data_IF_093033216258
#
_entry.id   IF_093033216258
#
_cell.length_a   1.000
_cell.length_b   1.000
_cell.length_c   1.000
_cell.angle_alpha   90.00
_cell.angle_beta   90.00
_cell.angle_gamma   90.00
#
_symmetry.space_group_name_H-M   'P 1'
#
loop_
_entity.id
_entity.type
_entity.pdbx_description
1 polymer ?
#
# COMPACT_ATOMS: atom_id res chain seq x y z
N UNK A 1 26.48 -9.45 -13.36
CA UNK A 1 26.60 -8.26 -13.10
C UNK A 1 25.99 -7.36 -11.37
N UNK A 2 26.47 -6.83 -10.61
CA UNK A 2 25.75 -5.88 -9.65
C UNK A 2 25.02 -4.82 -10.26
N UNK A 3 23.76 -4.81 -9.74
CA UNK A 3 22.90 -3.88 -10.03
C UNK A 3 23.76 -2.69 -9.33
N UNK A 4 24.47 -1.29 -9.78
CA UNK A 4 24.39 -0.46 -9.42
C UNK A 4 23.11 0.35 -7.96
N UNK A 5 23.46 1.03 -6.93
CA UNK A 5 22.66 1.43 -6.36
C UNK A 5 21.28 2.38 -6.73
N UNK A 6 21.72 2.94 -7.75
CA UNK A 6 20.88 4.20 -8.26
C UNK A 6 19.76 3.29 -9.04
N UNK A 7 20.29 2.13 -9.58
CA UNK A 7 19.05 1.59 -10.12
C UNK A 7 18.48 0.38 -9.55
N UNK A 8 18.93 0.28 -8.10
CA UNK A 8 18.10 -0.62 -7.20
C UNK A 8 16.93 0.30 -6.14
N UNK A 9 17.17 1.41 -6.17
CA UNK A 9 16.20 2.87 -5.92
C UNK A 9 15.10 2.90 -6.65
N UNK A 10 15.93 3.29 -8.17
CA UNK A 10 14.57 3.41 -9.11
C UNK A 10 13.99 2.26 -9.01
N UNK A 11 13.85 0.75 -9.48
CA UNK A 11 13.19 -0.48 -9.34
C UNK A 11 12.59 -0.41 -8.05
N UNK A 12 12.48 -0.12 -7.07
CA UNK A 12 12.15 -0.09 -5.61
C UNK A 12 10.86 0.97 -5.33
N UNK A 13 11.41 2.82 -5.81
CA UNK A 13 9.80 3.21 -5.93
C UNK A 13 9.19 3.07 -6.94
N UNK A 14 9.41 2.47 -8.32
CA UNK A 14 9.04 2.31 -9.34
C UNK A 14 7.60 1.18 -8.81
N UNK A 15 8.20 0.16 -8.21
CA UNK A 15 7.83 -1.51 -7.70
C UNK A 15 6.19 -0.47 -6.69
N UNK A 16 6.94 0.36 -5.66
CA UNK A 16 6.02 0.75 -4.58
C UNK A 16 5.13 1.88 -4.99
N UNK A 17 5.58 2.39 -6.34
CA UNK A 17 4.52 3.19 -6.96
C UNK A 17 3.18 2.60 -7.93
N UNK A 18 3.54 1.37 -8.15
CA UNK A 18 2.55 0.22 -8.93
C UNK A 18 1.38 -0.60 -8.09
N UNK A 19 2.52 -0.47 -6.80
CA UNK A 19 1.79 -1.28 -5.73
C UNK A 19 0.55 -0.60 -4.92
N UNK A 20 1.19 1.06 -4.96
CA UNK A 20 0.55 2.76 -4.49
C UNK A 20 -0.93 2.50 -5.39
N UNK A 21 -0.68 2.13 -7.56
CA UNK A 21 -1.68 2.48 -7.80
C UNK A 21 -3.12 1.27 -7.58
N UNK A 22 -2.36 0.32 -6.94
CA UNK A 22 -2.73 -1.24 -6.91
C UNK A 22 -3.93 -1.21 -5.57
N UNK A 23 -3.26 -0.56 -4.56
CA UNK A 23 -3.50 0.16 -3.28
C UNK A 23 -5.17 1.09 -3.67
N UNK A 24 -4.84 2.20 -4.14
CA UNK A 24 -5.59 3.25 -4.77
C UNK A 24 -7.05 2.32 -5.71
N UNK A 25 -6.83 1.33 -6.64
CA UNK A 25 -7.89 0.61 -7.21
C UNK A 25 -8.67 0.12 -6.74
N UNK A 26 -8.02 -0.67 -5.27
CA UNK A 26 -8.63 -1.60 -4.54
C UNK A 26 -9.56 -1.05 -3.85
N UNK A 27 -9.27 -0.10 -3.30
CA UNK A 27 -10.27 0.83 -2.45
C UNK A 27 -11.33 1.47 -3.30
N UNK A 28 -10.28 2.04 -4.14
CA UNK A 28 -11.75 2.70 -5.41
C UNK A 28 -12.85 1.65 -5.40
N UNK A 29 -12.29 0.23 -5.75
CA UNK A 29 -13.08 -0.59 -6.52
C UNK A 29 -14.28 -1.09 -5.26
N UNK A 30 -13.53 -1.18 -3.69
CA UNK A 30 -14.33 -1.85 -3.09
C UNK A 30 -15.71 -0.56 -2.38
N UNK A 31 -15.42 0.67 -2.87
CA UNK A 31 -16.00 1.91 -2.56
C UNK A 31 -17.23 1.33 -3.32
N UNK A 32 -16.59 1.30 -4.70
CA UNK A 32 -17.68 0.95 -5.88
C UNK A 32 -18.79 -0.07 -6.13
N UNK A 33 -18.11 -1.28 -5.43
CA UNK A 33 -18.69 -2.25 -5.46
C UNK A 33 -19.59 -2.40 -4.30
N UNK A 34 -19.64 -1.32 -3.30
CA UNK A 34 -20.10 -1.56 -2.09
C UNK A 34 -19.61 -2.43 -0.87
N UNK A 35 -18.96 -2.57 -1.33
CA UNK A 35 -18.17 -3.49 -0.21
C UNK A 35 -17.73 -2.72 1.19
N UNK A 36 -17.46 -1.68 1.09
CA UNK A 36 -16.82 -1.22 2.61
C UNK A 36 -18.52 -0.78 3.12
N UNK A 37 -19.02 -0.50 2.90
CA UNK A 37 -20.40 -0.13 2.97
C UNK A 37 -21.54 -1.57 3.87
N UNK A 38 -20.95 -2.28 2.69
CA UNK A 38 -21.69 -4.37 3.49
C UNK A 38 -20.79 -4.19 5.00
N UNK A 39 -19.42 -4.02 5.04
CA UNK A 39 -18.92 -4.21 5.89
C UNK A 39 -18.77 -3.15 7.03
N UNK A 40 -19.75 -2.19 6.70
CA UNK A 40 -20.28 -0.69 7.81
C UNK A 40 -18.91 -0.05 7.62
N UNK A 41 -17.76 0.06 7.15
CA UNK A 41 -16.74 0.74 6.47
C UNK A 41 -17.29 2.60 5.79
N UNK A 42 -17.17 3.50 5.84
CA UNK A 42 -17.41 4.47 5.12
C UNK A 42 -16.44 5.05 4.38
N UNK A 43 -15.51 4.05 3.47
CA UNK A 43 -14.16 4.70 2.76
C UNK A 43 -15.30 4.41 1.63
N UNK A 44 -15.51 5.33 0.18
CA UNK A 44 -15.54 5.20 -0.77
C UNK A 44 -14.61 6.24 -1.55
N UNK A 45 -13.75 6.59 -2.07
CA UNK A 45 -13.38 7.73 -2.23
C UNK A 45 -13.42 7.70 -3.91
N UNK A 46 -14.11 8.69 -4.48
CA UNK A 46 -14.10 8.72 -5.97
C UNK A 46 -12.36 8.65 -7.03
N UNK A 47 -12.32 8.18 -7.53
CA UNK A 47 -11.44 7.61 -8.67
C UNK A 47 -10.79 9.29 -9.81
N UNK A 48 -10.07 9.76 -8.63
CA UNK A 48 -9.66 11.40 -9.27
C UNK A 48 -8.27 11.10 -9.23
N UNK A 49 -7.73 11.98 -9.41
CA UNK A 49 -5.91 12.55 -9.53
C UNK A 49 -5.76 12.63 -8.00
N UNK A 50 -6.43 13.31 -7.16
CA UNK A 50 -6.10 13.73 -6.17
C UNK A 50 -6.22 12.40 -5.03
N UNK A 51 -7.08 11.86 -5.24
CA UNK A 51 -6.81 10.37 -4.54
C UNK A 51 -5.52 9.54 -5.35
N UNK A 52 -5.37 9.81 -6.41
CA UNK A 52 -4.46 8.38 -6.89
C UNK A 52 -2.95 9.01 -6.40
N UNK A 53 -2.56 10.38 -6.48
CA UNK A 53 -1.37 10.90 -6.58
C UNK A 53 -0.73 10.57 -5.54
N UNK A 54 -1.24 10.61 -3.80
CA UNK A 54 -0.59 10.51 -2.67
C UNK A 54 0.00 9.42 -2.73
N UNK A 55 -1.09 8.44 -3.66
CA UNK A 55 -1.13 6.33 -3.24
C UNK A 55 0.42 6.50 -3.74
N UNK A 56 0.52 7.13 -5.32
CA UNK A 56 1.85 6.83 -5.95
C UNK A 56 2.95 7.10 -5.24
N UNK A 57 3.28 8.46 -4.87
CA UNK A 57 3.94 8.99 -4.20
C UNK A 57 4.50 8.40 -2.85
N UNK A 58 4.07 8.29 -2.08
CA UNK A 58 3.92 7.77 -1.00
C UNK A 58 4.03 6.31 -0.71
N UNK A 59 3.04 5.16 -2.03
CA UNK A 59 3.39 4.04 -2.35
C UNK A 59 4.98 3.74 -2.71
N UNK A 60 5.18 4.55 -3.35
CA UNK A 60 6.75 4.65 -4.05
C UNK A 60 8.01 4.77 -2.74
N UNK A 61 7.87 5.97 -1.91
CA UNK A 61 8.26 6.28 -1.02
C UNK A 61 9.00 4.81 0.02
N UNK A 62 7.57 4.10 0.24
CA UNK A 62 7.68 2.49 1.22
C UNK A 62 8.25 1.71 0.44
N UNK A 63 8.25 1.86 -0.93
CA UNK A 63 8.81 0.69 -1.84
C UNK A 63 10.60 0.38 -1.45
N UNK A 64 10.76 1.83 -1.12
CA UNK A 64 11.99 1.36 -0.52
C UNK A 64 12.54 0.23 0.66
N UNK A 65 11.24 -0.13 1.71
CA UNK A 65 11.34 -0.64 2.34
C UNK A 65 11.87 -2.40 1.52
N UNK A 66 11.17 -2.55 0.47
CA UNK A 66 11.94 -3.78 -0.35
C UNK A 66 13.30 -3.78 -0.96
N UNK A 67 14.54 -2.45 -0.13
CA UNK A 67 15.65 -2.62 -0.73
C UNK A 67 16.40 -3.76 0.69
N UNK A 68 15.65 -3.67 1.99
CA UNK A 68 16.14 -4.90 2.75
C UNK A 68 16.00 -6.17 2.80
N UNK A 69 17.36 -6.65 3.01
CA UNK A 69 17.46 -8.29 2.70
C UNK A 69 16.43 -9.63 3.30
N UNK A 70 15.51 -9.21 3.67
CA UNK A 70 14.26 -9.81 4.76
C UNK A 70 14.06 -10.45 3.39
N UNK A 71 13.26 -11.69 4.06
CA UNK A 71 11.92 -12.19 3.63
C UNK A 71 11.99 -12.50 1.83
N UNK A 72 13.51 -12.27 1.31
CA UNK A 72 13.34 -12.89 -0.27
C UNK A 72 12.92 -13.61 -0.86
N UNK A 73 12.85 -15.17 0.03
CA UNK A 73 12.62 -16.42 -0.48
C UNK A 73 10.82 -16.51 -0.56
N UNK A 74 10.26 -15.48 0.12
CA UNK A 74 8.43 -15.50 -0.12
C UNK A 74 8.11 -14.07 -0.47
N UNK A 75 7.75 -14.18 -2.04
CA UNK A 75 7.18 -12.73 -2.51
C UNK A 75 5.91 -12.12 -1.89
N UNK A 76 5.09 -13.27 -1.29
CA UNK A 76 4.08 -12.75 -1.51
C UNK A 76 3.97 -12.50 0.78
N UNK A 77 4.93 -13.09 1.23
CA UNK A 77 4.67 -12.53 3.07
C UNK A 77 6.07 -11.83 2.96
N UNK A 78 7.26 -10.91 2.20
CA UNK A 78 7.71 -10.21 2.33
C UNK A 78 6.64 -9.49 2.22
N UNK A 79 6.01 -8.99 0.86
CA UNK A 79 4.77 -7.58 0.82
C UNK A 79 4.21 -8.06 2.32
N UNK A 80 3.02 -8.84 2.58
CA UNK A 80 2.59 -8.60 3.69
C UNK A 80 3.37 -7.74 5.10
N UNK A 81 4.05 -8.73 5.35
CA UNK A 81 5.02 -7.91 6.30
C UNK A 81 5.59 -6.78 6.01
N UNK A 82 5.68 -6.10 5.08
CA UNK A 82 6.46 -4.67 4.46
C UNK A 82 5.15 -3.57 4.47
N UNK A 83 4.36 -4.22 4.19
CA UNK A 83 2.92 -3.66 4.44
C UNK A 83 2.13 -3.10 5.55
N UNK A 84 2.41 -3.76 6.70
CA UNK A 84 2.45 -3.20 8.08
C UNK A 84 2.75 -1.86 8.73
N UNK A 85 3.57 -1.71 7.80
CA UNK A 85 4.28 -0.38 8.44
C UNK A 85 3.57 0.86 7.74
N UNK A 86 3.52 0.96 6.61
CA UNK A 86 2.21 2.07 6.18
C UNK A 86 0.97 1.95 6.41
N UNK A 87 0.66 0.72 7.37
CA UNK A 87 -0.44 0.37 7.79
C UNK A 87 -0.71 1.16 9.30
N UNK A 88 0.15 0.69 10.11
CA UNK A 88 0.59 1.71 11.38
C UNK A 88 0.42 2.90 11.38
N UNK A 89 0.94 3.67 10.33
CA UNK A 89 1.42 5.50 10.09
C UNK A 89 -0.06 5.00 9.87
N UNK A 90 -0.46 4.77 8.86
CA UNK A 90 -2.24 5.12 8.55
C UNK A 90 -2.86 5.21 9.50
N UNK A 91 -3.18 4.35 10.46
CA UNK A 91 -4.04 3.76 11.88
C UNK A 91 -3.29 4.56 12.60
N UNK A 92 -2.75 4.74 13.32
CA UNK A 92 -1.61 5.77 14.30
C UNK A 92 -1.31 7.26 14.33
N UNK A 93 -0.83 7.55 12.54
CA UNK A 93 -0.29 8.83 12.33
C UNK A 93 -1.80 9.57 11.90
N UNK A 94 -1.75 8.97 10.92
CA UNK A 94 -2.85 9.80 9.37
C UNK A 94 -4.40 9.97 9.80
N UNK A 95 -5.09 9.46 10.45
CA UNK A 95 -5.75 9.07 10.75
C UNK A 95 -6.68 9.68 12.14
N UNK A 96 -5.49 9.70 13.09
CA UNK A 96 -5.81 11.05 14.30
C UNK A 96 -4.85 12.57 13.82
N UNK A 97 -3.97 12.68 13.12
CA UNK A 97 -3.52 14.09 12.82
C UNK A 97 -3.82 14.50 11.20
N UNK A 98 -4.18 13.98 10.76
CA UNK A 98 -4.51 14.44 9.00
C UNK A 98 -5.87 14.35 8.47
N UNK A 99 -7.05 13.71 9.40
CA UNK A 99 -8.13 13.35 8.92
C UNK A 99 -8.79 13.24 10.10
N UNK A 100 -9.87 13.80 10.48
CA UNK A 100 -10.55 13.90 11.68
C UNK A 100 -11.76 12.56 12.18
N UNK A 101 -10.57 11.72 11.45
CA UNK A 101 -11.09 9.88 12.09
C UNK A 101 -11.04 9.53 13.39
N UNK A 102 -10.07 9.72 14.05
CA UNK A 102 -9.67 9.25 15.11
C UNK A 102 -8.88 8.19 15.34
N UNK A 103 -7.94 7.94 16.36
CA UNK A 103 -7.00 6.69 16.05
C UNK A 103 -7.76 5.19 15.58
N UNK A 104 -6.77 4.34 15.06
CA UNK A 104 -7.60 3.38 14.25
C UNK A 104 -8.96 3.72 13.18
N UNK A 105 -8.58 4.58 12.97
CA UNK A 105 -10.49 5.02 11.81
C UNK A 105 -11.57 4.59 12.58
N UNK A 106 -12.17 4.39 13.90
CA UNK A 106 -13.18 3.95 14.16
C UNK A 106 -15.02 4.57 13.99
N UNK A 107 -14.78 5.73 13.92
CA UNK A 107 -15.68 6.70 13.27
C UNK A 107 -15.40 6.50 11.81
N UNK A 108 -15.03 6.08 11.14
CA UNK A 108 -15.05 5.59 9.76
C UNK A 108 -15.69 4.11 9.90
N UNK A 109 -15.63 3.25 10.91
CA UNK A 109 -16.59 2.08 10.93
C UNK A 109 -15.49 0.80 12.18
N UNK A 110 -15.71 0.20 12.93
CA UNK A 110 -15.05 -0.70 13.84
C UNK A 110 -14.03 -2.05 12.85
N UNK A 111 -14.47 -1.98 11.73
CA UNK A 111 -13.98 -2.82 10.85
C UNK A 111 -12.76 -2.54 9.69
N UNK A 112 -12.70 -0.96 9.71
CA UNK A 112 -11.46 0.18 9.37
C UNK A 112 -10.17 -0.38 9.40
N UNK A 113 -9.64 -0.63 10.66
CA UNK A 113 -8.34 -1.37 10.67
C UNK A 113 -7.90 -2.57 10.03
N UNK A 114 -8.82 -3.63 9.99
CA UNK A 114 -9.02 -4.39 8.78
C UNK A 114 -8.71 -3.94 7.84
N UNK A 115 -9.21 -3.25 7.35
CA UNK A 115 -9.49 -2.74 5.88
C UNK A 115 -8.48 -2.33 5.48
N UNK A 116 -7.58 -1.38 6.26
CA UNK A 116 -6.82 -0.65 5.90
C UNK A 116 -5.54 -1.82 6.05
N UNK A 117 -5.45 -2.65 6.70
CA UNK A 117 -4.60 -3.93 6.18
C UNK A 117 -4.65 -4.81 5.32
N UNK A 118 -6.06 -5.06 4.70
CA UNK A 118 -6.18 -5.74 3.53
C UNK A 118 -5.50 -4.87 2.25
N UNK A 119 -6.07 -3.50 2.26
CA UNK A 119 -5.63 -2.78 0.97
C UNK A 119 -4.24 -2.16 0.71
N UNK A 120 -3.55 -2.52 2.10
CA UNK A 120 -1.78 -2.45 2.14
C UNK A 120 -1.39 -3.12 1.83
N UNK A 121 -2.28 -4.77 1.77
CA UNK A 121 -0.98 -6.09 1.73
C UNK A 121 -1.48 -6.01 0.63
N UNK A 122 -2.53 -5.50 0.29
CA UNK A 122 -2.39 -5.61 -1.76
C UNK A 122 -1.01 -4.66 -2.45
N UNK A 123 -1.28 -3.73 -1.60
CA UNK A 123 -0.21 -2.74 -1.95
C UNK A 123 1.35 -3.73 -2.11
N UNK A 124 1.70 -3.68 -0.84
CA UNK A 124 2.81 -4.86 -0.36
C UNK A 124 3.34 -5.80 -1.38
N UNK A 125 2.05 -6.61 -1.50
CA UNK A 125 2.08 -7.70 -2.63
C UNK A 125 2.30 -7.68 -4.00
N UNK A 126 1.59 -6.50 -4.59
CA UNK A 126 1.90 -5.88 -6.20
C UNK A 126 3.30 -5.50 -6.13
N UNK A 127 4.02 -4.50 -5.05
CA UNK A 127 5.20 -3.84 -5.06
C UNK A 127 6.60 -4.81 -4.85
N UNK A 128 6.14 -6.17 -4.07
CA UNK A 128 7.28 -7.43 -4.17
C UNK A 128 6.82 -8.58 -5.80
N UNK A 129 5.74 -8.44 -6.28
CA UNK A 129 5.88 -9.35 -7.31
C UNK A 129 6.56 -8.23 -8.61
N UNK A 130 5.96 -7.36 -8.75
CA UNK A 130 6.72 -6.44 -9.22
C UNK A 130 8.36 -6.07 -9.23
N UNK A 131 8.44 -5.70 -8.33
CA UNK A 131 10.29 -5.76 -8.28
C UNK A 131 10.80 -7.45 -8.73
N UNK A 132 10.28 -8.29 -8.23
CA UNK A 132 11.04 -9.59 -8.72
C UNK A 132 11.01 -9.79 -10.22
N UNK A 133 9.72 -9.64 -10.89
CA UNK A 133 9.59 -9.27 -11.99
C UNK A 133 10.26 -8.75 -13.01
N UNK A 134 10.78 -7.19 -12.81
CA UNK A 134 11.96 -6.67 -12.94
C UNK A 134 13.34 -6.99 -12.95
N UNK A 135 13.76 -7.43 -11.92
CA UNK A 135 14.83 -8.19 -11.34
C UNK A 135 15.28 -9.42 -12.46
N UNK A 136 13.97 -10.14 -12.07
CA UNK A 136 14.23 -11.71 -12.67
C UNK A 136 14.59 -11.84 -14.34
N UNK A 137 14.60 -10.70 -15.26
CA UNK A 137 14.51 -10.43 -16.80
C UNK A 137 15.89 -10.12 -16.86
N UNK A 138 16.91 -10.73 -15.96
CA UNK A 138 18.54 -10.85 -16.08
C UNK A 138 18.81 -12.09 -15.57
#
# INVERSE_FOLDING_TARGET
MQMNTLRRLSLAYAAGSAGGLANGLAVWLFGYLGITAAIGVKIAPALTAAMLYPRLVWGGLWGFLFLLPFLKKSLFLRGVVYSILPSLVTLFIIFPTRVPNGMLGLPLGTATPLFVLLVNAIWGIVASYWLHLVEERR
#
